data_IF_511847080811
#
_entry.id   IF_511847080811
#
_cell.length_a   1.000
_cell.length_b   1.000
_cell.length_c   1.000
_cell.angle_alpha   90.00
_cell.angle_beta   90.00
_cell.angle_gamma   90.00
#
_symmetry.space_group_name_H-M   'P 1'
#
loop_
_entity.id
_entity.type
_entity.pdbx_description
1 polymer ?
#
# COMPACT_ATOMS: atom_id res chain seq x y z
N UNK A 1 -8.56 -12.35 -13.87
CA UNK A 1 -9.17 -11.12 -13.96
C UNK A 1 -8.18 -10.15 -13.30
N UNK A 2 -7.45 -9.64 -13.98
CA UNK A 2 -5.88 -8.69 -13.71
C UNK A 2 -6.96 -7.24 -13.10
N UNK A 3 -6.21 -7.12 -12.01
CA UNK A 3 -7.00 -6.15 -11.18
C UNK A 3 -5.45 -5.16 -10.65
N UNK A 4 -5.54 -4.16 -11.05
CA UNK A 4 -4.38 -2.60 -10.90
C UNK A 4 -4.61 -1.84 -9.59
N UNK A 5 -6.11 -1.71 -9.38
CA UNK A 5 -6.25 -0.55 -8.64
C UNK A 5 -7.63 -1.42 -7.40
N UNK A 6 -7.63 -1.32 -6.35
CA UNK A 6 -8.09 -2.25 -5.47
C UNK A 6 -8.33 -0.96 -3.86
N UNK A 7 -9.47 -0.59 -3.51
CA UNK A 7 -9.55 0.31 -2.28
C UNK A 7 -9.90 -0.78 -1.12
N UNK A 8 -9.39 -1.07 0.11
CA UNK A 8 -9.21 -1.62 1.42
C UNK A 8 -9.76 -1.05 2.35
N UNK A 9 -10.33 -1.51 3.28
CA UNK A 9 -10.42 -0.82 4.76
C UNK A 9 -9.64 -1.30 5.50
N UNK A 10 -8.87 -0.23 6.37
CA UNK A 10 -7.90 -1.08 7.21
C UNK A 10 -8.41 -0.63 8.76
N UNK A 11 -8.21 -1.39 9.79
CA UNK A 11 -8.83 -1.53 11.04
C UNK A 11 -7.43 -1.91 12.12
N UNK A 12 -6.95 -1.33 12.77
CA UNK A 12 -6.02 -1.72 13.91
C UNK A 12 -6.98 -2.21 15.15
N UNK A 13 -6.28 -2.96 15.72
CA UNK A 13 -6.66 -3.75 16.43
C UNK A 13 -6.96 -2.56 17.83
N UNK A 14 -7.82 -2.17 18.16
CA UNK A 14 -8.43 -1.60 19.69
C UNK A 14 -7.56 -2.67 21.04
N UNK A 15 -6.99 -1.29 21.88
CA UNK A 15 -6.59 -1.48 23.42
C UNK A 15 -7.68 -2.21 24.40
N UNK A 16 -7.43 -3.40 25.06
CA UNK A 16 -8.02 -3.94 26.02
C UNK A 16 -8.01 -2.74 27.09
N UNK A 17 -9.12 -2.87 27.62
CA UNK A 17 -9.48 -2.04 29.31
C UNK A 17 -8.66 -2.40 30.37
N UNK A 18 -8.35 -1.46 30.92
CA UNK A 18 -7.81 -1.87 32.44
C UNK A 18 -9.06 -2.19 33.46
N UNK A 19 -8.24 -2.92 34.31
CA UNK A 19 -9.54 -3.55 35.20
C UNK A 19 -9.02 -2.78 36.52
N UNK A 20 -10.58 -2.86 37.39
CA UNK A 20 -10.70 -2.49 38.61
C UNK A 20 -10.17 -3.73 39.46
N UNK A 21 -10.19 -3.94 40.47
CA UNK A 21 -10.00 -5.15 41.32
C UNK A 21 -8.97 -4.86 42.82
N UNK A 22 -9.68 -5.43 43.39
CA UNK A 22 -9.03 -5.23 44.66
C UNK A 22 -8.73 -7.05 45.40
N UNK A 23 -7.58 -6.96 45.78
CA UNK A 23 -6.70 -7.73 46.45
C UNK A 23 -7.72 -8.44 47.93
N UNK A 24 -7.99 -9.45 47.62
CA UNK A 24 -8.75 -10.25 48.91
C UNK A 24 -8.01 -11.66 49.05
N UNK A 25 -7.55 -11.81 50.04
CA UNK A 25 -7.21 -12.86 50.97
C UNK A 25 -6.92 -12.57 52.17
N UNK A 26 -6.89 -14.31 52.58
CA UNK A 26 -7.30 -14.96 54.15
C UNK A 26 -6.33 -13.85 54.89
N UNK A 27 -7.08 -13.01 55.92
CA UNK A 27 -6.34 -12.70 56.89
C UNK A 27 -5.97 -11.22 56.67
N UNK A 28 -6.31 -10.39 55.50
CA UNK A 28 -5.36 -8.96 54.77
C UNK A 28 -7.52 -8.37 54.57
N UNK A 29 -7.47 -7.42 55.72
CA UNK A 29 -8.58 -6.66 56.02
C UNK A 29 -8.97 -5.66 54.89
N UNK A 30 -7.54 -4.90 54.60
CA UNK A 30 -7.64 -4.38 53.61
C UNK A 30 -6.32 -3.99 52.53
N UNK A 31 -6.97 -5.14 51.18
CA UNK A 31 -6.25 -5.29 49.99
C UNK A 31 -6.13 -4.46 49.33
N UNK A 32 -4.79 -3.77 48.79
CA UNK A 32 -4.53 -2.45 47.96
C UNK A 32 -4.98 -3.28 46.70
N UNK A 33 -5.27 -2.47 45.64
CA UNK A 33 -5.66 -1.95 43.92
C UNK A 33 -4.90 -3.29 43.84
N UNK A 34 -5.40 -4.43 42.71
CA UNK A 34 -4.61 -5.48 41.98
C UNK A 34 -5.57 -5.58 40.37
N UNK A 35 -5.90 -4.85 39.88
CA UNK A 35 -6.38 -4.48 38.70
C UNK A 35 -5.39 -4.81 37.41
N UNK A 36 -5.19 -5.69 36.61
CA UNK A 36 -3.91 -5.88 35.64
C UNK A 36 -4.42 -4.43 34.17
N UNK A 37 -3.41 -4.77 33.78
CA UNK A 37 -3.69 -3.66 32.79
C UNK A 37 -4.00 -4.42 31.12
N UNK A 38 -4.92 -3.56 30.53
CA UNK A 38 -5.46 -3.95 29.38
C UNK A 38 -4.12 -4.38 28.09
N UNK A 39 -4.38 -5.72 26.76
CA UNK A 39 -3.28 -5.55 26.10
C UNK A 39 -3.12 -4.41 25.03
N UNK A 40 -1.79 -4.20 24.79
CA UNK A 40 -2.34 -3.68 23.40
C UNK A 40 -3.08 -4.40 22.14
N UNK A 41 -3.89 -3.77 21.09
CA UNK A 41 -4.05 -4.09 20.02
C UNK A 41 -2.88 -4.27 19.12
N UNK A 42 -3.68 -5.16 18.05
CA UNK A 42 -2.07 -5.51 16.69
C UNK A 42 -2.34 -4.46 15.90
N UNK A 43 -1.21 -3.99 15.15
CA UNK A 43 -0.58 -3.23 14.09
C UNK A 43 -0.94 -4.02 12.99
N UNK A 44 -1.34 -2.90 11.94
CA UNK A 44 -1.64 -3.71 10.04
C UNK A 44 -0.71 -3.13 9.57
N UNK A 45 -0.04 -4.27 8.96
CA UNK A 45 1.46 -3.91 8.21
C UNK A 45 1.14 -4.59 6.33
N UNK A 46 1.59 -3.58 5.39
CA UNK A 46 1.73 -4.43 4.01
C UNK A 46 3.05 -4.90 3.96
N UNK A 47 3.02 -6.18 3.52
CA UNK A 47 3.81 -6.88 3.16
C UNK A 47 3.94 -6.95 1.64
N UNK A 48 5.48 -6.85 0.86
CA UNK A 48 5.28 -7.41 -0.18
C UNK A 48 5.66 -8.62 -0.43
N UNK A 49 4.89 -9.62 -1.51
CA UNK A 49 5.29 -10.78 -1.90
C UNK A 49 5.35 -10.91 -3.72
N UNK A 50 6.42 -12.15 -3.44
CA UNK A 50 6.76 -12.13 -4.78
C UNK A 50 5.93 -12.88 -5.10
N UNK A 51 5.34 -13.97 -4.83
CA UNK A 51 3.95 -14.66 -5.87
C UNK A 51 2.88 -14.02 -5.53
N UNK A 52 2.75 -13.25 -5.58
CA UNK A 52 1.21 -12.11 -5.74
C UNK A 52 1.89 -11.53 -7.17
N UNK A 53 1.18 -11.48 -8.40
CA UNK A 53 1.08 -10.78 -9.08
C UNK A 53 -0.03 -9.31 -9.62
N UNK A 54 -1.14 -9.80 -9.10
CA UNK A 54 -2.59 -9.25 -9.10
C UNK A 54 -3.19 -8.96 -7.44
N UNK A 55 -3.77 -7.80 -7.66
CA UNK A 55 -4.96 -7.18 -6.96
C UNK A 55 -6.17 -8.22 -6.69
N UNK A 56 -6.34 -9.10 -7.21
CA UNK A 56 -7.62 -9.59 -7.50
C UNK A 56 -8.33 -10.09 -6.17
N UNK A 57 -7.16 -10.24 -5.25
CA UNK A 57 -7.86 -10.82 -3.82
C UNK A 57 -8.36 -9.87 -3.07
N UNK A 58 -8.08 -8.74 -3.58
CA UNK A 58 -8.70 -7.11 -2.61
C UNK A 58 -9.84 -6.94 -3.06
N UNK A 59 -10.40 -7.69 -4.46
CA UNK A 59 -12.04 -7.32 -4.45
C UNK A 59 -12.86 -8.33 -3.94
N UNK A 60 -12.40 -9.43 -3.72
CA UNK A 60 -13.47 -10.37 -2.75
C UNK A 60 -13.30 -10.17 -1.15
N UNK A 61 -12.13 -9.63 -1.00
CA UNK A 61 -12.02 -9.22 0.56
C UNK A 61 -11.30 -7.93 0.45
N UNK A 62 -12.26 -6.55 0.97
CA UNK A 62 -11.85 -5.36 1.21
C UNK A 62 -11.66 -4.65 2.44
N UNK A 63 -12.05 -5.72 3.14
CA UNK A 63 -11.98 -5.60 5.07
C UNK A 63 -11.19 -6.44 6.16
N UNK A 64 -10.34 -5.58 6.47
CA UNK A 64 -8.65 -6.10 6.98
C UNK A 64 -8.35 -5.52 8.58
N UNK A 65 -9.23 -6.12 9.54
CA UNK A 65 -8.80 -5.57 11.05
C UNK A 65 -7.86 -6.78 11.20
N UNK A 66 -7.41 -5.71 12.29
CA UNK A 66 -6.47 -6.66 13.58
C UNK A 66 -6.46 -7.48 14.37
N UNK A 67 -6.22 -7.92 15.52
CA UNK A 67 -6.98 -8.55 16.79
C UNK A 67 -6.61 -7.26 17.65
N UNK A 68 -7.98 -7.33 18.47
CA UNK A 68 -8.33 -6.27 19.70
C UNK A 68 -7.29 -6.86 20.96
N UNK A 69 -6.96 -5.99 21.91
CA UNK A 69 -6.26 -6.71 22.83
C UNK A 69 -7.07 -6.95 23.80
N UNK A 70 -6.97 -8.16 24.77
CA UNK A 70 -7.55 -8.40 26.06
C UNK A 70 -7.66 -7.39 27.08
N UNK A 71 -8.91 -7.48 28.08
CA UNK A 71 -8.89 -6.68 28.88
C UNK A 71 -8.08 -6.95 30.19
N UNK A 72 -7.68 -6.38 31.37
CA UNK A 72 -6.95 -7.03 32.42
C UNK A 72 -7.97 -7.29 33.18
N UNK A 73 -7.37 -8.00 33.72
CA UNK A 73 -8.00 -8.73 35.00
C UNK A 73 -7.95 -8.80 36.37
N UNK A 74 -8.31 -9.44 37.36
CA UNK A 74 -8.26 -9.46 38.58
C UNK A 74 -6.69 -10.05 38.94
N UNK A 75 -5.92 -9.64 40.14
CA UNK A 75 -4.84 -10.26 40.71
C UNK A 75 -3.88 -9.57 39.80
N UNK A 76 -3.60 -8.10 39.02
CA UNK A 76 -2.84 -7.95 38.47
C UNK A 76 -2.75 -8.72 37.20
N UNK A 77 -3.57 -9.59 36.80
CA UNK A 77 -3.00 -10.11 35.58
C UNK A 77 -3.89 -9.36 34.06
N UNK A 78 -2.41 -8.74 33.29
CA UNK A 78 -2.55 -8.13 32.24
C UNK A 78 -3.14 -8.81 31.26
N UNK A 79 -3.80 -8.35 30.57
CA UNK A 79 -4.60 -8.85 28.82
C UNK A 79 -3.17 -9.07 27.61
N UNK A 80 -3.50 -10.17 27.46
CA UNK A 80 -2.86 -10.65 26.45
C UNK A 80 -3.08 -9.26 25.10
N UNK A 81 -1.62 -8.62 24.71
CA UNK A 81 -2.01 -8.10 23.42
C UNK A 81 -2.33 -9.09 22.06
N UNK A 82 -3.33 -8.21 21.00
CA UNK A 82 -3.40 -7.93 19.72
C UNK A 82 -2.65 -8.89 18.89
N UNK A 83 -3.00 -9.78 18.24
CA UNK A 83 -1.49 -10.43 16.98
C UNK A 83 -1.72 -9.18 16.06
N UNK A 84 -0.50 -8.81 14.91
CA UNK A 84 -0.41 -7.86 14.00
C UNK A 84 -0.95 -8.56 13.32
N UNK A 85 -1.38 -7.84 11.91
CA UNK A 85 -1.98 -8.24 10.92
C UNK A 85 -1.39 -7.82 9.51
N UNK A 86 -0.49 -8.91 8.67
CA UNK A 86 0.25 -8.73 7.83
C UNK A 86 -0.57 -9.01 6.64
N UNK A 87 -1.06 -8.30 5.19
CA UNK A 87 -1.74 -8.46 4.72
C UNK A 87 -0.72 -8.06 3.37
N UNK A 88 -0.56 -9.39 2.96
CA UNK A 88 0.66 -9.42 1.43
C UNK A 88 -0.37 -8.76 0.05
N UNK A 89 1.16 -8.04 -0.53
CA UNK A 89 0.94 -7.28 -1.65
C UNK A 89 1.72 -7.75 -2.78
N UNK A 90 1.56 -6.86 -3.76
CA UNK A 90 2.67 -7.73 -4.92
C UNK A 90 3.56 -6.42 -5.08
N UNK A 91 5.14 -6.87 -5.20
CA UNK A 91 6.14 -5.72 -5.56
C UNK A 91 5.60 -4.87 -6.23
N UNK A 92 6.00 -3.40 -6.30
CA UNK A 92 5.37 -2.21 -6.95
C UNK A 92 4.12 -1.62 -6.45
N UNK A 93 3.40 -2.54 -5.47
CA UNK A 93 2.05 -1.60 -5.10
C UNK A 93 2.52 -0.08 -4.52
N UNK A 94 1.93 0.82 -4.78
CA UNK A 94 1.88 2.35 -4.14
C UNK A 94 0.83 2.02 -3.45
N UNK A 95 1.03 2.89 -2.27
CA UNK A 95 -0.03 2.97 -1.22
C UNK A 95 -0.78 4.41 -1.11
N UNK A 96 -1.97 4.84 -1.17
CA UNK A 96 -2.62 6.02 -1.21
C UNK A 96 -3.71 6.09 0.39
N UNK A 97 -3.51 7.22 0.96
CA UNK A 97 -4.41 7.20 1.90
C UNK A 97 -5.99 8.06 0.97
N UNK A 98 -7.20 7.63 1.12
CA UNK A 98 -8.30 7.91 -0.05
C UNK A 98 -8.80 9.22 0.77
N UNK A 99 -8.46 9.45 2.03
CA UNK A 99 -9.15 11.18 2.34
C UNK A 99 -8.20 12.26 2.48
N UNK A 100 -6.51 11.46 2.36
CA UNK A 100 -5.63 12.61 2.15
C UNK A 100 -4.81 12.95 0.70
N UNK A 101 -5.65 11.77 0.04
CA UNK A 101 -4.92 11.55 -1.49
C UNK A 101 -3.53 11.75 -1.16
N UNK A 102 -2.40 11.40 -0.26
CA UNK A 102 -1.12 11.25 -0.32
C UNK A 102 -0.65 10.29 -0.44
N UNK A 103 0.32 9.68 -0.96
CA UNK A 103 1.30 8.90 -1.19
C UNK A 103 1.63 8.01 0.28
N UNK A 104 1.16 7.47 0.59
CA UNK A 104 2.36 7.15 2.27
C UNK A 104 3.22 5.57 1.84
N UNK A 105 3.19 5.27 0.84
CA UNK A 105 4.47 3.96 0.66
C UNK A 105 4.15 3.81 -0.86
N UNK A 106 5.64 3.22 -1.23
CA UNK A 106 5.80 2.45 -2.52
C UNK A 106 6.67 0.73 -2.27
N UNK A 107 5.85 0.09 -2.14
CA UNK A 107 6.67 -1.00 -2.06
C UNK A 107 7.60 -1.70 -2.78
N UNK A 108 8.96 -1.64 -2.59
CA UNK A 108 9.70 -2.00 -3.84
C UNK A 108 10.13 -3.03 -3.63
N UNK A 109 10.91 -3.77 -2.88
CA UNK A 109 11.91 -4.26 -1.42
C UNK A 109 10.74 -5.94 -1.34
N UNK A 110 11.41 -7.01 -1.50
CA UNK A 110 10.97 -8.49 -1.11
C UNK A 110 10.54 -8.25 0.80
N UNK A 111 9.63 -8.55 1.67
CA UNK A 111 9.49 -8.65 2.75
C UNK A 111 9.76 -7.21 3.26
N UNK A 112 9.78 -6.38 2.53
CA UNK A 112 9.44 -4.75 2.82
C UNK A 112 7.90 -4.72 3.60
N UNK A 113 8.10 -4.29 4.74
CA UNK A 113 6.93 -3.60 5.73
C UNK A 113 6.50 -2.53 5.73
N UNK A 114 5.59 -2.00 4.99
CA UNK A 114 4.96 -0.83 5.52
C UNK A 114 3.47 -0.65 6.71
N UNK A 115 4.06 0.24 7.68
CA UNK A 115 3.04 0.31 8.57
C UNK A 115 1.71 0.51 8.01
N UNK A 116 0.52 0.54 8.27
CA UNK A 116 -0.89 1.30 7.61
C UNK A 116 -1.51 1.83 8.95
N UNK A 117 -1.71 1.14 9.81
CA UNK A 117 -2.37 1.34 11.16
C UNK A 117 -1.62 0.66 12.46
N UNK A 118 -1.24 1.25 13.49
CA UNK A 118 -0.89 1.04 14.45
C UNK A 118 -1.98 0.60 15.82
N UNK A 119 -1.64 -0.34 16.07
CA UNK A 119 -2.86 -0.89 17.44
C UNK A 119 -3.03 0.15 18.67
N UNK A 120 -4.16 0.27 19.30
CA UNK A 120 -4.35 1.71 20.60
C UNK A 120 -3.61 0.65 21.34
N UNK A 121 -3.46 1.65 22.62
CA UNK A 121 -2.68 1.11 23.67
C UNK A 121 -3.71 0.77 24.84
N UNK A 122 -3.55 -0.60 25.17
CA UNK A 122 -4.16 -1.34 26.42
C UNK A 122 -4.26 0.24 27.76
N UNK A 123 -5.42 0.21 28.29
CA UNK A 123 -6.02 0.96 29.16
C UNK A 123 -5.25 0.56 30.57
N UNK A 124 -4.97 1.55 31.26
CA UNK A 124 -4.37 1.02 32.86
C UNK A 124 -4.86 0.87 33.82
N UNK A 125 -4.59 -0.47 34.59
CA UNK A 125 -5.69 -0.81 35.78
C UNK A 125 -5.53 -0.01 36.81
N UNK A 126 -6.60 -0.36 37.96
CA UNK A 126 -6.45 0.88 39.50
C UNK A 126 -4.87 0.71 39.77
N UNK A 127 -4.33 -1.05 40.07
CA UNK A 127 -3.26 -0.69 40.69
C UNK A 127 -2.64 0.39 40.01
N UNK A 128 -2.20 1.10 38.68
CA UNK A 128 -1.29 1.85 38.47
C UNK A 128 -1.65 3.34 39.07
N UNK A 129 -2.82 3.53 39.30
CA UNK A 129 -3.15 4.93 40.25
C UNK A 129 -3.19 4.99 41.57
N UNK A 130 -2.56 3.89 42.16
CA UNK A 130 -2.66 3.90 43.51
C UNK A 130 -1.33 4.90 43.80
N UNK A 131 -1.69 5.85 44.83
CA UNK A 131 -0.16 6.75 44.97
C UNK A 131 -0.26 6.73 46.62
N UNK A 132 0.51 7.41 47.38
CA UNK A 132 0.45 7.69 49.15
C UNK A 132 -0.75 8.31 49.60
N UNK A 133 -1.35 9.05 48.53
CA UNK A 133 -2.44 9.98 49.54
C UNK A 133 -3.57 8.75 48.74
N UNK A 134 -3.46 8.43 47.65
CA UNK A 134 -4.96 7.82 47.20
C UNK A 134 -4.01 6.15 46.99
N UNK A 135 -4.95 5.96 48.26
CA UNK A 135 -4.55 4.44 48.21
C UNK A 135 -4.94 3.41 47.69
N UNK A 136 -6.36 3.70 47.43
CA UNK A 136 -7.92 2.88 46.68
C UNK A 136 -8.75 3.39 45.49
N UNK A 137 -7.38 4.14 44.56
CA UNK A 137 -8.68 4.23 43.09
C UNK A 137 -9.60 3.41 42.69
N UNK A 138 -10.80 3.97 42.53
CA UNK A 138 -11.96 3.24 41.86
C UNK A 138 -12.16 3.33 40.33
N UNK A 139 -10.91 3.73 40.09
CA UNK A 139 -11.14 3.65 38.24
C UNK A 139 -10.08 3.11 37.44
N UNK A 140 -10.21 2.86 36.23
CA UNK A 140 -9.12 2.46 35.33
C UNK A 140 -9.13 3.15 33.83
N UNK A 141 -8.17 3.33 33.08
CA UNK A 141 -8.54 3.64 31.81
C UNK A 141 -8.90 2.90 30.89
N UNK A 142 -9.78 2.94 29.78
CA UNK A 142 -10.07 2.40 28.65
C UNK A 142 -9.06 2.12 27.42
N UNK A 143 -8.94 1.45 27.19
CA UNK A 143 -8.32 1.13 25.86
C UNK A 143 -8.03 1.59 25.05
N UNK A 144 -7.56 2.25 24.26
CA UNK A 144 -7.32 3.34 23.19
C UNK A 144 -8.51 2.60 22.15
N UNK A 145 -9.14 3.47 21.20
CA UNK A 145 -9.19 2.43 20.02
C UNK A 145 -8.35 2.72 18.85
N UNK A 146 -8.41 1.56 18.32
CA UNK A 146 -7.98 1.39 17.04
C UNK A 146 -8.16 2.37 15.97
N UNK A 147 -7.17 2.71 15.25
CA UNK A 147 -7.01 3.67 13.72
C UNK A 147 -8.00 2.67 12.84
N UNK A 148 -8.34 3.60 12.20
CA UNK A 148 -9.69 3.18 10.46
C UNK A 148 -9.35 4.11 9.78
N UNK A 149 -8.76 3.26 8.56
CA UNK A 149 -8.26 3.76 7.76
C UNK A 149 -8.86 3.11 5.86
N UNK A 150 -9.12 3.93 5.60
CA UNK A 150 -9.51 3.71 3.78
C UNK A 150 -8.43 3.98 3.03
N UNK A 151 -7.69 2.69 2.48
CA UNK A 151 -6.36 2.80 1.69
C UNK A 151 -6.61 2.34 0.15
N UNK A 152 -6.34 3.23 -0.76
CA UNK A 152 -5.96 2.73 -2.43
C UNK A 152 -4.87 2.48 -2.47
N UNK A 153 -4.88 1.07 -3.07
CA UNK A 153 -3.79 0.21 -4.07
C UNK A 153 -3.96 0.19 -5.06
N UNK A 154 -2.38 0.47 -5.54
CA UNK A 154 -2.47 1.20 -7.27
C UNK A 154 -0.94 0.05 -7.76
N UNK A 155 -1.28 -1.30 -7.84
CA UNK A 155 0.15 -1.49 -8.23
C UNK A 155 0.32 -0.89 -9.83
N UNK A 156 1.92 -0.15 -10.19
CA UNK A 156 2.27 0.31 -10.58
C UNK A 156 3.34 -0.99 -11.70
N UNK A 157 3.46 -2.28 -11.51
CA UNK A 157 4.46 -2.81 -12.37
C UNK A 157 3.22 -3.60 -13.34
N UNK A 158 2.78 -3.09 -14.52
CA UNK A 158 1.82 -3.40 -15.39
C UNK A 158 2.40 -4.89 -16.02
N UNK A 159 3.83 -5.21 -16.24
CA UNK A 159 4.39 -6.33 -16.79
C UNK A 159 6.32 -5.92 -17.02
N UNK A 160 6.78 -7.05 -16.49
CA UNK A 160 8.32 -6.94 -16.81
C UNK A 160 8.80 -7.33 -18.09
N UNK A 161 7.69 -7.82 -18.81
CA UNK A 161 8.50 -7.46 -20.27
C UNK A 161 7.30 -6.73 -21.59
N UNK A 162 7.96 -6.03 -21.95
CA UNK A 162 7.28 -5.32 -23.07
C UNK A 162 7.20 -5.77 -24.41
N UNK A 163 6.32 -6.03 -24.69
CA UNK A 163 6.21 -6.47 -26.70
C UNK A 163 5.74 -5.50 -27.56
N UNK A 164 6.74 -5.20 -28.25
CA UNK A 164 7.44 -4.04 -29.42
C UNK A 164 7.02 -4.92 -30.94
N UNK A 165 6.25 -4.08 -31.42
CA UNK A 165 6.50 -4.75 -32.88
C UNK A 165 5.05 -3.44 -33.60
N UNK A 166 5.46 -3.83 -35.00
CA UNK A 166 4.39 -3.37 -36.24
C UNK A 166 2.93 -4.10 -35.91
N UNK A 167 1.79 -3.41 -36.13
CA UNK A 167 0.11 -3.86 -36.72
C UNK A 167 0.84 -4.94 -37.33
N UNK A 168 -0.03 -6.55 -36.70
CA UNK A 168 -0.13 -7.41 -37.26
C UNK A 168 1.22 -8.49 -37.74
N UNK A 169 2.50 -8.05 -36.76
CA UNK A 169 3.79 -9.04 -36.54
C UNK A 169 3.62 -10.12 -35.70
N UNK A 170 2.89 -9.63 -35.06
CA UNK A 170 1.93 -11.64 -34.67
C UNK A 170 2.21 -11.05 -33.17
N UNK A 171 1.41 -10.57 -32.76
CA UNK A 171 2.14 -10.04 -30.69
C UNK A 171 0.89 -10.59 -29.95
N UNK A 172 -0.10 -10.47 -30.67
CA UNK A 172 -1.07 -11.02 -29.85
C UNK A 172 -1.25 -12.52 -29.61
N UNK A 173 -0.93 -13.06 -30.94
CA UNK A 173 -1.24 -14.64 -30.92
C UNK A 173 0.16 -14.94 -30.69
N UNK A 174 1.39 -14.52 -30.45
CA UNK A 174 2.31 -14.88 -29.37
C UNK A 174 1.82 -14.66 -28.11
N UNK A 175 1.41 -13.94 -27.37
CA UNK A 175 0.89 -13.48 -25.76
C UNK A 175 0.03 -15.01 -25.80
N UNK A 176 -1.07 -15.31 -26.60
CA UNK A 176 -2.25 -15.82 -26.99
C UNK A 176 -1.09 -17.49 -26.84
N UNK A 177 -0.29 -17.56 -27.17
CA UNK A 177 0.70 -19.10 -27.38
C UNK A 177 1.02 -19.64 -26.00
N UNK A 178 1.94 -18.14 -25.25
CA UNK A 178 2.86 -18.26 -24.27
C UNK A 178 1.66 -18.19 -22.54
N UNK A 179 0.59 -17.57 -23.09
CA UNK A 179 -0.64 -17.20 -21.39
C UNK A 179 -1.05 -18.41 -21.04
N UNK A 180 -0.93 -18.99 -19.59
CA UNK A 180 -1.44 -20.13 -19.02
C UNK A 180 -2.99 -19.98 -18.92
N UNK A 181 -3.04 -18.35 -19.13
CA UNK A 181 -4.76 -18.08 -19.46
C UNK A 181 -5.40 -17.38 -20.63
N UNK A 182 -6.62 -17.33 -20.97
CA UNK A 182 -6.61 -16.96 -22.48
C UNK A 182 -6.19 -15.10 -21.87
N UNK A 183 -5.34 -14.62 -22.53
CA UNK A 183 -4.97 -12.49 -22.42
C UNK A 183 -6.41 -12.40 -21.93
N UNK A 184 -5.95 -11.71 -21.80
CA UNK A 184 -7.07 -10.17 -20.71
C UNK A 184 -7.23 -9.02 -21.49
N UNK A 185 -7.96 -8.56 -22.38
CA UNK A 185 -8.45 -7.06 -22.40
C UNK A 185 -8.17 -6.81 -21.15
N UNK A 186 -7.32 -5.53 -20.87
CA UNK A 186 -7.60 -4.63 -19.56
C UNK A 186 -8.00 -3.55 -19.85
N UNK A 187 -9.40 -3.05 -19.63
CA UNK A 187 -9.62 -1.78 -19.55
C UNK A 187 -9.40 -0.75 -18.23
N UNK A 188 -8.18 -0.17 -18.97
CA UNK A 188 -7.42 1.06 -18.32
C UNK A 188 -8.14 2.48 -18.48
N UNK A 189 -8.80 3.09 -17.43
CA UNK A 189 -9.59 4.13 -17.70
C UNK A 189 -8.68 4.89 -18.38
N UNK A 190 -7.38 5.35 -18.40
CA UNK A 190 -7.03 6.10 -19.54
C UNK A 190 -5.85 5.31 -20.56
N UNK A 191 -6.43 4.71 -20.84
CA UNK A 191 -5.72 4.41 -21.97
C UNK A 191 -6.85 4.51 -23.35
N UNK A 192 -6.88 5.12 -24.68
CA UNK A 192 -7.83 4.40 -25.76
C UNK A 192 -7.84 3.20 -26.24
N UNK A 193 -6.46 2.14 -25.86
CA UNK A 193 -6.50 1.58 -26.48
C UNK A 193 -6.49 0.22 -25.44
N UNK A 194 -6.61 -0.59 -25.49
CA UNK A 194 -6.82 -1.45 -24.32
C UNK A 194 -5.38 -2.71 -24.56
N UNK A 195 -4.50 -2.65 -23.57
CA UNK A 195 -3.53 -3.22 -23.77
C UNK A 195 -3.74 -4.58 -23.53
N UNK A 196 -3.08 -5.83 -24.07
CA UNK A 196 -3.32 -6.99 -24.14
C UNK A 196 -2.22 -7.51 -23.07
N UNK A 197 -2.71 -8.25 -22.08
CA UNK A 197 -1.75 -9.01 -21.10
C UNK A 197 -2.00 -10.07 -21.22
N UNK A 198 -0.76 -10.96 -20.87
CA UNK A 198 -0.55 -12.55 -20.82
C UNK A 198 0.16 -12.67 -19.40
N UNK A 199 -0.38 -13.34 -18.44
CA UNK A 199 -0.11 -13.92 -17.22
C UNK A 199 0.69 -15.54 -17.70
N UNK A 200 2.32 -15.23 -17.60
CA UNK A 200 3.43 -16.50 -18.05
C UNK A 200 3.94 -17.18 -17.00
N UNK A 201 3.33 -18.35 -17.07
CA UNK A 201 3.91 -19.30 -15.87
C UNK A 201 4.87 -20.04 -15.70
N UNK A 202 5.74 -20.19 -14.80
CA UNK A 202 7.31 -20.67 -15.07
C UNK A 202 6.95 -22.14 -14.51
N UNK A 203 7.97 -22.92 -14.64
CA UNK A 203 7.65 -24.39 -14.32
C UNK A 203 8.04 -24.38 -13.26
N UNK A 204 8.55 -23.43 -11.98
CA UNK A 204 8.54 -23.45 -10.65
C UNK A 204 7.05 -23.19 -9.63
N UNK A 205 6.07 -22.71 -10.72
CA UNK A 205 5.09 -22.28 -9.95
C UNK A 205 5.40 -20.83 -10.09
N UNK A 206 5.93 -19.73 -10.04
CA UNK A 206 5.96 -18.29 -10.32
C UNK A 206 5.67 -17.76 -11.61
N UNK A 207 5.14 -16.74 -11.88
CA UNK A 207 4.68 -16.40 -13.02
C UNK A 207 5.09 -14.68 -12.91
N UNK A 208 4.82 -14.20 -14.09
CA UNK A 208 5.20 -13.17 -15.11
C UNK A 208 4.08 -12.18 -15.73
N UNK A 209 4.33 -11.30 -16.16
CA UNK A 209 3.51 -10.18 -16.95
C UNK A 209 4.07 -9.74 -18.15
N UNK A 210 3.15 -10.17 -19.23
CA UNK A 210 4.06 -9.71 -20.46
C UNK A 210 2.69 -8.77 -20.81
N UNK A 211 3.25 -7.57 -21.25
CA UNK A 211 2.13 -6.25 -22.61
C UNK A 211 2.31 -6.39 -23.22
N UNK A 212 1.64 -6.19 -24.18
CA UNK A 212 1.76 -5.41 -25.67
C UNK A 212 1.49 -3.96 -25.26
N UNK A 213 2.70 -3.38 -26.61
CA UNK A 213 2.70 -2.03 -26.30
C UNK A 213 1.63 -1.47 -27.35
N UNK A 214 0.15 -1.12 -27.21
CA UNK A 214 -0.15 -0.73 -28.57
C UNK A 214 0.33 0.91 -29.19
N UNK A 215 0.55 1.12 -29.95
CA UNK A 215 0.49 2.43 -30.21
C UNK A 215 1.71 3.43 -30.78
N UNK A 216 2.78 2.23 -31.13
CA UNK A 216 3.87 2.67 -31.90
C UNK A 216 3.54 2.79 -33.14
N UNK A 217 3.00 3.79 -33.61
CA UNK A 217 3.11 3.39 -35.54
C UNK A 217 3.42 4.89 -35.66
N UNK A 218 3.78 5.11 -36.97
CA UNK A 218 3.74 6.93 -37.85
C UNK A 218 2.04 7.91 -37.21
N UNK A 219 2.98 8.70 -36.17
CA UNK A 219 1.79 9.92 -36.25
C UNK A 219 1.09 9.98 -34.08
N UNK A 220 2.24 9.15 -33.61
CA UNK A 220 1.75 9.15 -32.18
C UNK A 220 2.19 10.17 -31.69
N UNK A 221 3.44 10.50 -31.69
CA UNK A 221 4.03 11.92 -31.56
C UNK A 221 2.91 13.33 -31.88
N UNK A 222 2.25 13.46 -32.69
CA UNK A 222 1.68 14.40 -33.02
C UNK A 222 0.86 14.78 -32.54
N UNK A 223 0.52 14.52 -31.28
CA UNK A 223 -0.69 15.08 -30.62
C UNK A 223 -2.23 14.69 -30.24
N UNK A 224 -2.42 13.12 -30.77
CA UNK A 224 -3.30 12.64 -30.38
C UNK A 224 -3.61 11.63 -29.22
N UNK A 225 -3.63 12.31 -28.49
CA UNK A 225 -3.81 11.78 -27.10
C UNK A 225 -3.88 10.40 -26.51
N UNK A 226 -3.13 10.09 -27.40
CA UNK A 226 -2.81 7.86 -26.60
C UNK A 226 -1.76 7.34 -26.31
N UNK A 227 -0.93 8.14 -26.21
CA UNK A 227 0.52 7.38 -25.55
C UNK A 227 1.15 7.93 -24.43
N UNK A 228 1.06 8.82 -23.84
CA UNK A 228 1.57 9.17 -22.50
C UNK A 228 1.68 8.64 -21.48
N UNK A 229 0.11 7.99 -20.64
CA UNK A 229 -0.01 7.13 -20.11
C UNK A 229 0.64 5.90 -19.47
N UNK A 230 0.02 5.47 -21.09
CA UNK A 230 0.36 4.05 -21.06
C UNK A 230 1.71 3.90 -21.46
N UNK A 231 2.90 4.66 -21.72
CA UNK A 231 3.93 4.48 -21.87
C UNK A 231 4.56 4.61 -20.85
N UNK A 232 4.12 5.43 -19.69
CA UNK A 232 4.54 5.56 -18.37
C UNK A 232 4.82 3.95 -17.78
N UNK A 233 3.67 3.68 -18.38
CA UNK A 233 3.96 1.73 -17.58
C UNK A 233 4.62 0.82 -18.06
N UNK A 234 5.41 1.44 -19.69
CA UNK A 234 6.27 0.53 -20.42
C UNK A 234 7.33 1.09 -20.02
N UNK A 235 7.93 2.20 -18.94
CA UNK A 235 9.19 2.46 -18.69
C UNK A 235 9.74 1.39 -17.71
N UNK A 236 8.58 0.76 -16.98
CA UNK A 236 8.66 -0.25 -15.76
C UNK A 236 8.57 -1.20 -16.19
N UNK A 237 8.92 -1.32 -17.31
CA UNK A 237 9.34 -3.39 -17.53
C UNK A 237 10.80 -3.37 -17.60
N UNK A 238 11.41 -4.28 -17.42
CA UNK A 238 12.34 -4.92 -17.18
C UNK A 238 13.56 -4.68 -18.31
N UNK A 239 12.46 -5.51 -19.16
CA UNK A 239 13.36 -5.54 -20.48
C UNK A 239 11.99 -5.40 -21.68
N UNK A 240 12.64 -5.29 -23.06
CA UNK A 240 11.89 -5.20 -24.04
C UNK A 240 11.52 -6.25 -25.54
N UNK A 241 10.99 -6.70 -25.89
CA UNK A 241 10.87 -8.19 -26.78
C UNK A 241 10.22 -7.82 -27.87
N UNK A 242 11.05 -7.35 -29.08
CA UNK A 242 10.55 -6.80 -30.07
C UNK A 242 10.67 -7.84 -30.92
N UNK A 243 9.32 -7.97 -31.50
CA UNK A 243 8.72 -9.33 -32.53
C UNK A 243 8.77 -7.97 -33.86
N UNK A 244 9.62 -9.11 -34.46
CA UNK A 244 9.48 -8.49 -36.03
C UNK A 244 8.71 -9.76 -37.24
N UNK A 245 8.17 -9.00 -38.29
CA UNK A 245 7.60 -9.81 -38.89
C UNK A 245 8.38 -10.58 -40.47
N UNK A 246 8.74 -11.37 -40.27
CA UNK A 246 9.61 -11.91 -41.54
C UNK A 246 9.20 -11.87 -42.72
N UNK A 247 8.24 -11.59 -42.97
CA UNK A 247 6.97 -11.59 -44.01
C UNK A 247 7.30 -10.38 -44.87
N UNK A 248 7.40 -9.34 -43.87
CA UNK A 248 7.61 -7.99 -44.84
C UNK A 248 8.71 -7.79 -45.49
N UNK A 249 8.30 -6.91 -46.79
CA UNK A 249 9.69 -6.55 -47.74
C UNK A 249 10.74 -6.15 -46.97
N UNK A 250 10.84 -5.18 -45.73
CA UNK A 250 11.65 -4.40 -45.18
C UNK A 250 11.76 -4.40 -43.41
N UNK A 251 11.82 -5.54 -43.22
CA UNK A 251 11.38 -6.22 -41.41
C UNK A 251 12.62 -4.84 -40.97
N UNK A 252 13.50 -5.02 -41.07
CA UNK A 252 14.75 -3.80 -40.60
C UNK A 252 14.53 -2.50 -40.63
N UNK A 253 13.85 -2.31 -41.50
CA UNK A 253 13.27 -0.91 -41.69
C UNK A 253 12.30 -0.65 -40.60
N UNK A 254 11.42 -1.42 -40.58
CA UNK A 254 10.22 -1.36 -39.63
C UNK A 254 10.78 -1.61 -37.81
N UNK A 255 12.12 -2.19 -37.96
CA UNK A 255 12.83 -2.39 -36.41
C UNK A 255 13.21 -0.82 -35.68
N UNK A 256 13.68 -0.25 -37.00
CA UNK A 256 14.42 0.64 -36.85
C UNK A 256 13.61 2.09 -36.89
N UNK A 257 12.35 1.96 -37.58
CA UNK A 257 11.15 2.88 -36.78
C UNK A 257 10.89 2.88 -35.92
N UNK A 258 10.38 1.85 -35.09
CA UNK A 258 9.31 1.86 -33.60
C UNK A 258 10.83 1.94 -32.77
N UNK A 259 11.99 1.74 -33.41
CA UNK A 259 13.21 2.24 -32.18
C UNK A 259 13.35 4.05 -32.07
N UNK A 260 13.18 4.27 -33.69
CA UNK A 260 13.31 5.67 -33.43
C UNK A 260 11.76 6.48 -32.76
N UNK A 261 10.94 5.88 -32.72
CA UNK A 261 9.79 6.17 -32.04
C UNK A 261 10.22 6.14 -30.30
N UNK A 262 10.61 5.24 -30.07
CA UNK A 262 11.09 4.87 -28.79
C UNK A 262 11.72 6.16 -28.60
N UNK A 263 12.71 6.00 -28.79
CA UNK A 263 13.82 7.09 -28.71
C UNK A 263 13.14 8.71 -28.39
N UNK A 264 12.22 9.00 -29.50
CA UNK A 264 11.59 10.34 -29.53
C UNK A 264 10.37 10.57 -28.22
N UNK A 265 10.05 9.23 -27.13
CA UNK A 265 9.27 9.36 -26.65
C UNK A 265 10.16 9.32 -25.23
N UNK A 266 11.19 8.88 -25.02
CA UNK A 266 11.91 8.53 -23.50
C UNK A 266 13.20 7.42 -24.01
N UNK A 267 14.20 8.78 -23.27
CA UNK A 267 15.49 8.29 -23.91
C UNK A 267 16.20 6.85 -22.69
N UNK A 268 15.59 6.64 -21.91
CA UNK A 268 15.54 5.74 -21.21
C UNK A 268 15.04 4.61 -22.45
N UNK A 269 13.84 4.43 -22.65
CA UNK A 269 13.12 2.97 -23.11
C UNK A 269 14.17 2.70 -24.72
N UNK A 270 14.91 3.86 -24.87
CA UNK A 270 15.31 3.53 -26.22
C UNK A 270 17.01 2.84 -25.58
N UNK A 271 17.46 2.73 -24.79
CA UNK A 271 18.73 2.41 -24.01
C UNK A 271 17.90 0.91 -23.28
N UNK A 272 17.18 1.16 -23.04
CA UNK A 272 16.61 -0.36 -22.62
C UNK A 272 17.23 -2.05 -23.28
N UNK A 273 16.91 -3.26 -22.79
CA UNK A 273 17.91 -4.11 -23.47
C UNK A 273 16.61 -4.62 -23.83
N UNK A 274 16.74 -4.66 -25.41
CA UNK A 274 15.79 -5.24 -26.12
C UNK A 274 16.45 -6.58 -26.97
N UNK A 275 15.23 -7.61 -26.73
CA UNK A 275 15.59 -9.10 -27.40
C UNK A 275 14.38 -9.42 -28.54
N UNK A 276 15.43 -9.82 -30.03
CA UNK A 276 14.83 -9.73 -31.19
C UNK A 276 14.19 -10.87 -31.15
N UNK A 277 13.04 -10.98 -31.30
CA UNK A 277 12.29 -11.99 -31.92
C UNK A 277 11.76 -11.87 -33.54
N UNK A 278 11.68 -12.88 -34.61
CA UNK A 278 12.01 -12.97 -35.58
C UNK A 278 11.28 -13.86 -35.68
N UNK A 279 9.27 -13.43 -36.36
CA UNK A 279 8.36 -13.95 -36.34
C UNK A 279 7.91 -15.03 -37.40
N UNK A 280 6.65 -15.39 -37.91
CA UNK A 280 6.56 -16.05 -38.74
C UNK A 280 7.17 -16.78 -39.79
N UNK A 281 8.06 -18.04 -39.03
CA UNK A 281 9.24 -18.49 -39.70
C UNK A 281 8.76 -19.96 -40.29
N UNK A 282 7.38 -20.16 -40.70
CA UNK A 282 6.38 -20.93 -41.09
C UNK A 282 6.47 -20.58 -42.49
N UNK A 283 6.20 -19.28 -42.75
CA UNK A 283 5.92 -18.57 -44.19
C UNK A 283 6.83 -17.82 -44.69
N UNK A 284 8.00 -18.17 -44.53
CA UNK A 284 9.72 -17.80 -45.13
C UNK A 284 10.50 -18.40 -45.31
N UNK A 285 11.50 -19.04 -46.59
CA UNK A 285 12.24 -19.53 -46.65
C UNK A 285 13.07 -19.79 -45.97
N UNK A 286 14.13 -20.84 -45.34
CA UNK A 286 15.35 -20.75 -44.95
C UNK A 286 16.65 -20.17 -45.24
N UNK A 287 16.51 -19.76 -46.44
CA UNK A 287 17.75 -19.05 -46.55
C UNK A 287 17.46 -17.45 -45.80
N UNK A 288 16.06 -16.99 -46.48
CA UNK A 288 15.49 -15.77 -45.97
C UNK A 288 16.23 -15.46 -44.45
N UNK A 289 15.69 -16.87 -43.78
CA UNK A 289 15.47 -16.81 -42.05
C UNK A 289 17.01 -16.38 -41.70
N UNK A 290 18.31 -17.26 -42.28
CA UNK A 290 20.08 -17.24 -41.74
C UNK A 290 19.94 -15.34 -42.55
N UNK A 291 19.34 -15.02 -43.66
CA UNK A 291 20.24 -13.37 -44.09
C UNK A 291 19.58 -12.68 -42.85
N UNK A 292 18.31 -12.44 -42.80
CA UNK A 292 17.48 -12.19 -41.27
C UNK A 292 18.33 -12.06 -40.43
N UNK A 293 18.79 -13.40 -39.92
CA UNK A 293 19.71 -13.74 -38.52
C UNK A 293 20.72 -12.96 -38.43
N UNK A 294 21.74 -13.11 -39.80
CA UNK A 294 22.73 -11.94 -39.64
C UNK A 294 22.56 -10.56 -39.47
N UNK A 295 21.47 -9.82 -40.54
CA UNK A 295 20.95 -8.95 -40.24
C UNK A 295 21.03 -7.93 -39.20
N UNK A 296 20.14 -8.77 -38.18
CA UNK A 296 19.59 -8.38 -36.80
C UNK A 296 20.52 -8.63 -36.09
N UNK A 297 21.42 -9.72 -35.91
CA UNK A 297 22.78 -10.15 -35.10
C UNK A 297 23.69 -9.08 -34.97
N UNK A 298 23.42 -7.83 -36.02
CA UNK A 298 24.70 -6.63 -35.63
C UNK A 298 24.22 -5.66 -34.90
N UNK A 299 22.58 -5.72 -35.27
CA UNK A 299 21.94 -4.99 -34.21
C UNK A 299 21.20 -4.97 -32.79
N UNK A 300 21.21 -6.09 -32.43
CA UNK A 300 20.73 -6.72 -31.29
C UNK A 300 21.89 -7.68 -30.63
N UNK A 301 21.72 -7.87 -29.40
CA UNK A 301 22.65 -8.82 -28.69
C UNK A 301 22.30 -10.99 -28.83
N UNK A 302 20.92 -10.31 -29.07
CA UNK A 302 20.06 -11.70 -28.64
C UNK A 302 18.93 -11.56 -29.79
N UNK A 303 18.98 -12.45 -30.57
CA UNK A 303 17.84 -13.28 -32.07
C UNK A 303 17.27 -14.16 -31.68
N UNK A 304 16.10 -14.77 -31.73
CA UNK A 304 15.32 -15.85 -31.70
C UNK A 304 14.49 -15.64 -33.11
N UNK A 305 14.28 -16.89 -33.67
CA UNK A 305 13.56 -17.08 -34.91
C UNK A 305 12.01 -18.20 -33.91
N UNK A 306 10.77 -17.61 -34.01
CA UNK A 306 9.88 -18.64 -33.79
C UNK A 306 8.68 -18.38 -35.49
N UNK A 307 7.67 -19.47 -34.75
CA UNK A 307 6.04 -19.37 -34.99
C UNK A 307 5.32 -19.17 -34.01
N UNK A 308 4.69 -18.18 -33.94
CA UNK A 308 4.00 -18.05 -32.81
C UNK A 308 2.19 -19.15 -33.08
N UNK A 309 2.37 -19.51 -34.47
CA UNK A 309 1.48 -20.15 -34.95
C UNK A 309 1.70 -21.36 -34.81
N UNK A 310 2.75 -22.07 -35.39
CA UNK A 310 3.23 -23.30 -35.00
C UNK A 310 3.79 -23.79 -33.60
N UNK A 311 3.90 -23.05 -32.86
CA UNK A 311 4.81 -23.11 -31.59
C UNK A 311 6.24 -23.25 -31.80
N UNK A 312 6.83 -23.19 -33.14
CA UNK A 312 8.41 -23.98 -33.66
C UNK A 312 9.10 -22.13 -32.95
N UNK A 313 10.39 -22.94 -31.96
CA UNK A 313 11.01 -22.21 -31.65
C UNK A 313 10.82 -21.18 -30.05
N UNK A 314 9.18 -21.36 -29.47
CA UNK A 314 8.83 -20.61 -28.64
C UNK A 314 9.28 -21.27 -27.36
N UNK A 315 9.03 -22.53 -27.03
CA UNK A 315 10.37 -22.88 -25.83
C UNK A 315 11.29 -22.76 -25.74
N UNK A 316 12.08 -22.67 -26.40
CA UNK A 316 14.09 -22.25 -26.13
C UNK A 316 13.46 -20.63 -26.05
N UNK A 317 12.93 -19.59 -27.06
CA UNK A 317 12.50 -18.62 -26.47
C UNK A 317 12.43 -18.21 -25.18
N UNK A 318 11.01 -18.89 -24.76
CA UNK A 318 10.79 -18.75 -23.30
C UNK A 318 11.82 -19.25 -21.82
N UNK A 319 12.46 -20.11 -21.77
CA UNK A 319 13.55 -20.56 -21.24
C UNK A 319 14.50 -19.34 -20.99
N UNK A 320 14.77 -18.56 -22.68
CA UNK A 320 16.15 -17.46 -22.38
C UNK A 320 15.27 -16.41 -21.33
N UNK A 321 13.84 -16.33 -22.01
CA UNK A 321 13.08 -14.65 -21.23
C UNK A 321 13.16 -15.45 -19.63
N UNK A 322 12.77 -16.38 -19.28
CA UNK A 322 12.48 -16.86 -17.61
C UNK A 322 14.17 -16.21 -17.15
N UNK A 323 14.87 -16.62 -17.54
CA UNK A 323 16.04 -16.58 -17.40
C UNK A 323 16.65 -15.23 -17.21
N UNK A 324 16.05 -14.20 -17.99
CA UNK A 324 16.17 -12.99 -18.33
C UNK A 324 15.47 -12.36 -17.35
N UNK A 325 14.27 -12.50 -17.11
CA UNK A 325 13.34 -11.36 -15.79
C UNK A 325 14.08 -11.77 -14.72
N UNK A 326 14.73 -12.59 -14.27
CA UNK A 326 15.27 -13.05 -13.08
C UNK A 326 17.09 -12.65 -13.09
N UNK A 327 17.77 -12.39 -14.09
CA UNK A 327 18.64 -11.66 -14.14
C UNK A 327 18.63 -10.34 -14.09
N UNK A 328 17.70 -10.08 -15.08
CA UNK A 328 17.42 -7.45 -14.97
C UNK A 328 16.62 -7.55 -14.04
N UNK A 329 17.30 -6.91 -12.99
CA UNK A 329 16.59 -6.19 -11.97
C UNK A 329 14.96 -5.21 -12.26
N UNK A 330 14.30 -5.04 -11.64
CA UNK A 330 12.89 -3.99 -11.61
C UNK A 330 13.55 -2.81 -11.75
N UNK A 331 13.25 -1.86 -13.23
CA UNK A 331 13.54 -0.26 -12.99
C UNK A 331 13.47 0.31 -11.69
N UNK A 332 13.96 0.89 -10.63
CA UNK A 332 13.54 1.48 -9.63
C UNK A 332 12.82 2.99 -10.11
N UNK A 333 11.61 3.24 -9.53
CA UNK A 333 10.86 4.29 -10.01
C UNK A 333 10.63 4.83 -8.61
N UNK A 334 11.35 6.29 -8.15
CA UNK A 334 11.20 6.71 -7.41
C UNK A 334 9.85 7.43 -7.46
N UNK A 335 8.91 7.42 -6.40
CA UNK A 335 7.80 8.33 -5.68
C UNK A 335 8.30 8.58 -4.50
N UNK A 336 7.83 9.61 -4.98
CA UNK A 336 7.55 11.12 -3.38
C UNK A 336 6.43 10.58 -2.26
N UNK A 337 7.45 9.67 -1.27
CA UNK A 337 6.59 9.04 -0.17
C UNK A 337 6.62 10.30 0.99
N UNK A 338 5.84 10.76 1.32
CA UNK A 338 5.10 11.85 2.15
C UNK A 338 4.95 11.33 3.63
N UNK A 339 5.15 11.76 4.59
CA UNK A 339 5.99 11.80 6.12
C UNK A 339 4.00 10.87 6.52
N UNK A 340 3.51 10.24 6.73
CA UNK A 340 2.66 9.89 7.26
C UNK A 340 2.28 9.48 8.87
N UNK A 341 1.93 10.80 9.25
CA UNK A 341 1.32 10.91 10.73
C UNK A 341 0.32 10.47 10.89
N UNK A 342 -0.69 9.97 9.87
CA UNK A 342 -1.78 9.40 10.36
C UNK A 342 -1.95 7.99 10.45
N UNK A 343 -1.04 7.10 10.16
CA UNK A 343 -0.59 5.76 10.95
C UNK A 343 -0.37 5.48 11.96
N UNK A 344 0.08 6.73 12.88
CA UNK A 344 0.35 6.44 14.29
C UNK A 344 -0.51 7.94 14.88
N UNK A 345 -1.43 7.47 16.07
CA UNK A 345 -2.03 7.95 17.28
C UNK A 345 -0.98 9.48 17.71
N UNK A 346 -1.45 10.97 16.93
CA UNK A 346 -0.45 11.59 17.33
C UNK A 346 -0.06 11.72 18.47
N UNK A 347 1.33 11.80 18.87
CA UNK A 347 1.67 12.27 19.96
C UNK A 347 2.00 14.01 20.27
N UNK A 348 2.08 14.50 19.24
CA UNK A 348 2.15 15.87 18.75
C UNK A 348 1.96 16.52 20.98
N UNK A 349 2.63 17.32 21.08
CA UNK A 349 2.09 17.96 22.58
C UNK A 349 1.47 19.46 22.04
N UNK A 350 1.83 19.75 20.88
CA UNK A 350 1.02 20.93 20.28
C UNK A 350 -0.60 21.13 20.37
N UNK A 351 -1.31 21.97 20.67
CA UNK A 351 -2.60 22.34 20.78
C UNK A 351 -3.30 23.05 20.54
N UNK A 352 -4.31 23.60 19.57
CA UNK A 352 -5.05 24.65 19.02
C UNK A 352 -5.95 24.84 19.68
N UNK A 353 -6.64 26.21 19.99
CA UNK A 353 -7.95 26.27 20.93
C UNK A 353 -8.53 27.00 19.74
N UNK A 354 -9.92 27.17 19.28
CA UNK A 354 -10.87 27.63 18.68
C UNK A 354 -12.16 27.94 19.64
N UNK A 355 -12.52 29.23 19.47
CA UNK A 355 -13.35 29.97 20.12
C UNK A 355 -14.63 29.67 19.29
N UNK A 356 -16.02 28.74 19.31
CA UNK A 356 -17.18 29.02 19.18
C UNK A 356 -18.40 29.74 19.16
N UNK A 357 -19.28 29.73 18.84
CA UNK A 357 -20.61 30.46 19.88
C UNK A 357 -20.62 29.80 20.80
N UNK A 358 -20.85 29.00 21.31
CA UNK A 358 -21.00 28.31 22.59
C UNK A 358 -20.17 27.52 23.20
N UNK A 359 -18.68 27.21 23.06
CA UNK A 359 -18.38 26.27 22.97
C UNK A 359 -16.78 26.63 22.51
N UNK A 360 -15.35 25.65 23.27
CA UNK A 360 -14.19 26.14 23.29
C UNK A 360 -13.74 24.66 22.50
N UNK A 361 -13.52 25.02 21.30
CA UNK A 361 -12.86 23.43 20.59
C UNK A 361 -10.86 23.67 21.14
N UNK A 362 -10.82 22.56 21.28
CA UNK A 362 -9.18 21.91 21.77
C UNK A 362 -8.99 20.82 20.97
N UNK A 363 -7.84 21.02 19.44
CA UNK A 363 -7.48 20.09 18.82
C UNK A 363 -5.96 19.66 19.29
N UNK A 364 -5.05 18.49 19.13
CA UNK A 364 -4.42 18.26 19.37
C UNK A 364 -4.20 16.74 19.62
N UNK A 365 -2.88 16.08 19.18
CA UNK A 365 -2.91 14.45 18.92
C UNK A 365 -2.94 14.19 20.29
N UNK A 366 -2.06 14.36 20.97
CA UNK A 366 -1.89 14.48 22.57
C UNK A 366 -3.04 14.67 23.33
N UNK A 367 -3.97 15.31 23.41
CA UNK A 367 -4.79 16.08 24.18
C UNK A 367 -6.30 15.07 24.12
N UNK A 368 -6.59 14.99 22.30
CA UNK A 368 -7.67 14.31 21.83
C UNK A 368 -7.68 12.69 22.60
N UNK A 369 -6.06 11.88 22.42
CA UNK A 369 -6.09 10.99 23.00
C UNK A 369 -6.15 10.51 24.51
N UNK A 370 -5.94 11.34 25.58
CA UNK A 370 -5.76 11.82 26.94
C UNK A 370 -7.41 11.68 26.67
N UNK A 371 -8.20 12.50 26.35
CA UNK A 371 -9.92 13.00 26.06
C UNK A 371 -10.38 11.46 26.21
N UNK A 372 -9.41 10.83 25.20
CA UNK A 372 -10.67 9.56 24.66
C UNK A 372 -10.70 8.76 25.79
N UNK A 373 -9.37 8.37 26.63
CA UNK A 373 -9.34 7.26 27.34
C UNK A 373 -9.93 7.77 28.85
N UNK A 374 -10.66 8.78 28.82
CA UNK A 374 -10.73 9.73 30.10
C UNK A 374 -12.39 8.95 29.96
N UNK A 375 -12.71 8.38 30.99
CA UNK A 375 -14.22 8.30 31.01
C UNK A 375 -15.03 9.92 32.80
N UNK A 376 -15.36 10.70 31.79
CA UNK A 376 -16.03 12.13 32.30
C UNK A 376 -17.25 11.62 33.16
N UNK A 377 -17.71 10.44 32.98
CA UNK A 377 -18.76 9.86 34.05
C UNK A 377 -18.25 10.12 35.57
N UNK A 378 -16.75 9.19 35.56
CA UNK A 378 -15.82 9.28 36.89
C UNK A 378 -15.54 10.39 36.87
N UNK A 379 -16.40 10.81 38.51
CA UNK A 379 -15.25 12.14 39.12
C UNK A 379 -13.75 12.11 39.69
N UNK A 380 -13.12 10.75 40.01
CA UNK A 380 -11.79 11.03 39.87
C UNK A 380 -11.14 10.79 38.60
N UNK A 381 -11.26 10.46 37.33
CA UNK A 381 -11.08 10.77 36.55
C UNK A 381 -11.12 12.39 35.84
N UNK A 382 -12.41 12.97 36.03
CA UNK A 382 -12.66 13.77 35.82
C UNK A 382 -11.39 15.20 36.30
N UNK A 383 -10.97 15.04 37.45
CA UNK A 383 -10.10 15.67 38.11
C UNK A 383 -8.80 15.40 37.47
N UNK A 384 -8.12 13.83 37.17
CA UNK A 384 -7.07 13.43 36.62
C UNK A 384 -6.97 14.22 35.31
N UNK A 385 -8.14 14.49 34.59
CA UNK A 385 -8.11 14.57 32.95
C UNK A 385 -7.58 16.43 33.47
N UNK A 386 -8.70 17.23 34.43
CA UNK A 386 -8.46 18.31 34.51
C UNK A 386 -7.04 19.16 34.72
N UNK A 387 -6.20 18.43 35.81
CA UNK A 387 -5.24 18.77 36.21
C UNK A 387 -3.87 18.02 34.98
N UNK A 388 -4.11 17.05 34.32
CA UNK A 388 -3.41 17.02 32.95
C UNK A 388 -3.73 18.40 31.93
N UNK A 389 -4.38 18.88 31.64
CA UNK A 389 -5.04 20.29 30.68
C UNK A 389 -4.34 21.22 31.36
N UNK A 390 -4.10 21.46 32.82
CA UNK A 390 -3.74 22.18 33.43
C UNK A 390 -2.22 22.31 33.81
N UNK A 391 -1.55 21.07 33.67
CA UNK A 391 -0.48 20.83 33.33
C UNK A 391 0.49 21.52 32.10
N UNK A 392 -0.40 20.78 30.95
CA UNK A 392 0.05 21.18 29.36
C UNK A 392 -0.35 22.43 29.09
N UNK A 393 -0.62 23.40 29.94
CA UNK A 393 -0.94 24.89 30.12
C UNK A 393 -1.98 25.02 28.96
N UNK A 394 -2.46 23.93 28.98
CA UNK A 394 -4.73 24.14 27.84
C UNK A 394 -5.20 25.23 28.55
N UNK A 395 -5.49 24.81 29.89
CA UNK A 395 -6.37 25.63 31.02
C UNK A 395 -6.02 27.73 31.49
N UNK A 396 -4.68 27.54 30.98
CA UNK A 396 -4.43 28.83 31.19
C UNK A 396 -4.37 29.17 30.11
N UNK A 397 -4.36 28.65 28.53
CA UNK A 397 -4.21 29.30 27.09
C UNK A 397 -5.86 29.61 27.05
N UNK A 398 -6.55 28.78 27.34
CA UNK A 398 -8.62 29.31 27.52
C UNK A 398 -8.43 30.11 28.22
N UNK A 399 -7.85 30.39 29.31
CA UNK A 399 -8.27 31.42 30.46
C UNK A 399 -7.91 33.14 29.62
N UNK A 400 -6.76 32.84 29.23
CA UNK A 400 -6.34 33.99 28.31
C UNK A 400 -7.17 33.83 26.52
N UNK A 401 -7.86 33.41 26.02
CA UNK A 401 -8.98 33.24 25.25
C UNK A 401 -10.42 33.88 26.25
N UNK A 402 -10.33 33.94 27.59
CA UNK A 402 -11.55 34.94 27.88
C UNK A 402 -12.50 33.69 28.07
N UNK A 403 -12.58 32.61 28.38
CA UNK A 403 -13.51 31.41 29.05
C UNK A 403 -13.93 32.17 30.25
N UNK A 404 -15.45 31.37 30.64
CA UNK A 404 -16.01 31.93 31.91
C UNK A 404 -16.45 30.46 32.04
N UNK A 405 -16.83 30.61 33.48
CA UNK A 405 -17.64 29.95 34.25
C UNK A 405 -18.69 29.37 33.72
N UNK A 406 -19.01 27.85 33.02
CA UNK A 406 -20.23 27.55 32.94
C UNK A 406 -20.40 27.03 31.18
N UNK A 407 -19.20 27.74 30.38
CA UNK A 407 -18.53 27.24 29.10
C UNK A 407 -18.14 25.88 28.81
N UNK A 408 -18.44 25.44 27.49
CA UNK A 408 -18.58 24.36 27.29
C UNK A 408 -17.14 24.40 26.77
N UNK A 409 -16.16 23.21 26.79
CA UNK A 409 -14.87 22.80 26.83
C UNK A 409 -15.20 21.41 25.34
N UNK A 410 -14.82 21.59 24.31
CA UNK A 410 -14.80 20.43 23.04
C UNK A 410 -13.07 19.82 23.29
N UNK A 411 -13.27 18.12 23.21
CA UNK A 411 -11.93 17.73 23.19
C UNK A 411 -12.14 16.38 22.54
N UNK A 412 -11.76 16.76 21.43
CA UNK A 412 -12.74 15.25 20.53
C UNK A 412 -13.86 15.14 20.03
N UNK A 413 -14.19 13.72 20.78
CA UNK A 413 -15.98 13.31 20.89
C UNK A 413 -16.04 13.50 22.34
N UNK A 414 -15.17 14.27 23.16
CA UNK A 414 -15.59 14.78 24.71
C UNK A 414 -16.21 16.07 24.93
N UNK A 415 -16.77 16.06 25.77
CA UNK A 415 -17.68 17.82 26.56
C UNK A 415 -17.56 17.53 27.38
N UNK A 416 -17.34 18.79 28.11
CA UNK A 416 -17.01 19.33 29.20
C UNK A 416 -17.85 20.38 29.67
N UNK A 417 -17.75 20.95 31.17
CA UNK A 417 -18.20 22.28 31.78
C UNK A 417 -17.14 22.82 32.19
N UNK A 418 -16.16 23.77 31.98
CA UNK A 418 -15.59 24.41 32.64
C UNK A 418 -15.96 25.19 34.07
N UNK A 419 -15.21 25.05 34.88
CA UNK A 419 -15.54 25.74 36.53
C UNK A 419 -14.01 26.71 36.62
N UNK A 420 -14.13 27.66 36.81
CA UNK A 420 -12.69 28.64 37.88
C UNK A 420 -12.70 27.90 38.86
N UNK A 421 -11.42 27.28 39.38
CA UNK A 421 -11.04 27.04 40.74
C UNK A 421 -12.25 26.94 42.17
N UNK A 422 -12.78 25.77 42.14
CA UNK A 422 -13.13 25.03 43.75
C UNK A 422 -13.65 23.84 43.14
N UNK A 423 -12.68 23.14 43.02
CA UNK A 423 -12.75 21.73 43.35
C UNK A 423 -11.61 20.82 43.86
#
# INVERSE_FOLDING_TARGET
MFIDKAQIKVISGSGGNGAVAWRREKYVDKGGPAGGDGGRGGDVYLVASESLSTLLDFKYKSKFAAQIGENGQKKNCHGKCGKDLFIHVPLGTVVRDMKTGKVIGDIKHHDEKLLLAKGGRGGRGNARFATSTRRTPQFCEPGESGIERDIELELKLIAEVGLLGMPNAGKSTFISSISAAKPKIADYPFTTLVPNLGVVQKPDGDSFVVADIPGLIEGASDGVGLGYAFLRHVERTKFLMHIVDMTTENPVRNFDVINAELAKYNDRLAHTYQLVVLNKSDAVDEERIQELKKEFGKKASDVFVISAVTHKGVDELMNFVFRKVEEIPAPEIEVEVEEDDAAYNNDDSEFHIYKGKDSYYVTGGKVERIASVTDITNIEQLHRFYNILKAMGIIDALVEKGIKDEDIIQIGKVEFVYYSDDV
#
